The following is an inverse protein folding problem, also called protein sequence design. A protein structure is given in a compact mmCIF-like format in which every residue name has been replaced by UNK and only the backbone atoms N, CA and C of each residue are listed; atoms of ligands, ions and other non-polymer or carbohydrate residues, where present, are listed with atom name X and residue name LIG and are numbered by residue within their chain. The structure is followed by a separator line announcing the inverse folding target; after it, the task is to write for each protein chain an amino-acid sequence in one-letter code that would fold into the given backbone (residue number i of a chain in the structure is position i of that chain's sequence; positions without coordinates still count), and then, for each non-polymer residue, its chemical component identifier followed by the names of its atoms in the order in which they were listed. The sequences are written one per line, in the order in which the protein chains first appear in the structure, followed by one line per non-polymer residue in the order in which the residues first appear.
data_IF_268598033959
#
_entry.id   IF_268598033959
#
_cell.length_a   1.000
_cell.length_b   1.000
_cell.length_c   1.000
_cell.angle_alpha   90.00
_cell.angle_beta   90.00
_cell.angle_gamma   90.00
#
_symmetry.space_group_name_H-M   'P 1'
#
loop_
_entity.id
_entity.type
_entity.pdbx_description
1 polymer ?
#
# COMPACT_ATOMS: atom_id res chain seq x y z
N UNK A 1 -41.35 23.46 16.48
CA UNK A 1 -40.65 23.29 16.94
C UNK A 1 -39.93 23.46 17.07
N UNK A 2 -40.00 23.33 16.52
CA UNK A 2 -39.27 22.93 16.75
C UNK A 2 -38.39 22.75 17.05
N UNK A 3 -38.92 22.97 16.07
CA UNK A 3 -37.76 22.89 16.10
C UNK A 3 -37.36 22.80 16.36
N UNK A 4 -37.70 22.18 16.08
CA UNK A 4 -36.62 22.15 16.00
C UNK A 4 -36.04 22.09 16.05
N UNK A 5 -36.82 21.78 15.10
CA UNK A 5 -35.88 21.82 15.26
C UNK A 5 -35.20 21.97 14.98
N UNK A 6 -35.39 21.83 14.52
CA UNK A 6 -35.19 21.87 15.31
C UNK A 6 -34.60 21.06 15.03
N UNK A 7 -34.57 20.87 14.67
CA UNK A 7 -34.07 20.65 14.67
C UNK A 7 -33.35 20.06 14.51
N UNK A 8 -33.95 20.08 14.42
CA UNK A 8 -33.35 19.53 14.87
C UNK A 8 -32.97 19.11 15.00
N UNK A 9 -32.68 19.06 14.41
CA UNK A 9 -31.87 18.74 14.73
C UNK A 9 -31.46 18.28 14.57
N UNK A 10 -32.23 18.33 14.28
CA UNK A 10 -31.57 17.85 14.06
C UNK A 10 -30.98 17.41 14.52
N UNK A 11 -31.41 17.00 14.49
CA UNK A 11 -30.03 16.99 14.73
C UNK A 11 -29.65 16.47 14.85
N UNK A 12 -29.55 16.38 14.18
CA UNK A 12 -28.93 16.31 13.74
C UNK A 12 -28.58 16.45 14.36
N UNK A 13 -28.89 16.70 13.90
CA UNK A 13 -28.68 17.29 13.87
C UNK A 13 -28.02 17.39 12.99
N UNK A 14 -28.19 16.97 12.42
CA UNK A 14 -27.52 17.12 11.46
C UNK A 14 -26.89 17.83 11.26
N UNK A 15 -26.26 18.07 11.28
CA UNK A 15 -25.40 18.38 11.07
C UNK A 15 -24.26 17.79 11.36
N UNK A 16 -24.33 18.12 11.84
CA UNK A 16 -23.42 17.70 12.69
C UNK A 16 -22.66 17.00 12.64
N UNK A 17 -22.49 16.26 11.93
CA UNK A 17 -21.68 15.81 11.56
C UNK A 17 -20.75 16.03 10.63
N UNK A 18 -21.53 16.39 9.68
CA UNK A 18 -20.50 16.40 8.59
C UNK A 18 -19.82 17.00 8.59
N UNK A 19 -20.09 17.49 9.53
CA UNK A 19 -19.19 18.40 9.00
C UNK A 19 -18.03 17.90 9.58
N UNK A 20 -17.51 17.03 9.17
CA UNK A 20 -16.32 16.86 9.58
C UNK A 20 -15.34 18.35 8.73
N UNK A 21 -14.88 19.14 9.57
CA UNK A 21 -14.35 19.81 8.96
C UNK A 21 -12.99 20.03 8.25
N UNK A 22 -12.74 20.19 7.46
CA UNK A 22 -11.44 19.88 6.88
C UNK A 22 -10.31 20.34 8.20
N UNK A 23 -10.09 21.44 8.84
CA UNK A 23 -9.50 20.58 9.63
C UNK A 23 -8.76 19.43 10.53
N UNK A 24 -10.50 18.84 10.69
CA UNK A 24 -10.01 17.78 11.74
C UNK A 24 -9.45 16.56 10.50
N UNK A 25 -9.79 16.61 9.10
CA UNK A 25 -9.29 15.83 8.18
C UNK A 25 -7.99 15.51 8.24
N UNK A 26 -7.31 16.98 8.01
CA UNK A 26 -5.81 16.95 7.47
C UNK A 26 -4.76 16.34 8.13
N UNK A 27 -5.20 16.38 10.08
CA UNK A 27 -4.03 16.03 10.68
C UNK A 27 -4.40 13.91 10.75
N UNK A 28 -6.00 13.82 10.86
CA UNK A 28 -6.00 12.59 10.35
C UNK A 28 -5.45 11.97 9.39
N UNK A 29 -5.34 12.67 8.17
CA UNK A 29 -4.43 12.06 6.79
C UNK A 29 -3.10 12.26 6.81
N UNK A 30 -2.58 13.44 8.24
CA UNK A 30 -1.27 12.89 8.21
C UNK A 30 -0.81 11.72 9.07
N UNK A 31 -1.45 11.78 9.56
CA UNK A 31 -1.17 10.52 10.77
C UNK A 31 -1.20 9.29 10.12
N UNK A 32 -2.11 9.15 9.07
CA UNK A 32 -2.61 8.05 8.36
C UNK A 32 -1.63 7.39 7.12
N UNK A 33 -0.99 8.71 6.73
CA UNK A 33 0.54 8.64 5.68
C UNK A 33 1.67 7.96 6.55
N UNK A 34 1.67 8.78 7.88
CA UNK A 34 2.75 8.42 8.45
C UNK A 34 2.44 6.74 8.81
N UNK A 35 1.87 6.10 9.97
CA UNK A 35 1.34 4.98 9.78
C UNK A 35 1.39 3.88 8.55
N UNK A 36 1.00 4.42 7.25
CA UNK A 36 1.65 3.56 6.14
C UNK A 36 2.85 3.55 5.62
N UNK A 37 3.73 4.73 6.02
CA UNK A 37 4.71 5.05 5.58
C UNK A 37 5.33 3.54 6.29
N UNK A 38 5.59 3.65 7.92
CA UNK A 38 6.15 2.92 8.74
C UNK A 38 6.10 1.19 8.27
N UNK A 39 4.31 0.91 7.81
CA UNK A 39 4.22 -0.43 7.37
C UNK A 39 4.92 -0.68 6.20
N UNK A 40 4.56 0.23 5.47
CA UNK A 40 5.61 -0.22 4.23
C UNK A 40 7.00 -0.36 4.19
N UNK A 41 7.55 0.85 4.88
CA UNK A 41 9.26 0.25 5.35
C UNK A 41 9.58 -1.03 6.14
N UNK A 42 8.22 -1.59 7.06
CA UNK A 42 8.99 -2.59 7.73
C UNK A 42 8.39 -3.91 7.24
N UNK A 43 7.55 -3.96 6.34
CA UNK A 43 7.05 -5.27 5.52
C UNK A 43 8.14 -5.65 4.07
N UNK A 44 9.00 -4.44 3.72
CA UNK A 44 9.59 -4.48 2.64
C UNK A 44 11.02 -5.01 3.33
N UNK A 45 11.37 -4.18 4.42
CA UNK A 45 12.28 -4.98 5.24
C UNK A 45 12.41 -6.30 5.80
N UNK A 46 11.72 -6.74 6.12
CA UNK A 46 11.19 -8.32 6.00
C UNK A 46 11.26 -9.30 4.90
N UNK A 47 10.58 -8.30 3.90
CA UNK A 47 10.75 -9.27 2.40
C UNK A 47 12.01 -9.21 2.33
N UNK A 48 13.18 -8.42 2.40
CA UNK A 48 13.97 -8.20 1.44
C UNK A 48 15.08 -9.20 2.26
N UNK A 49 14.93 -9.16 3.90
CA UNK A 49 16.06 -10.03 4.67
C UNK A 49 15.48 -11.27 4.07
N UNK A 50 14.43 -11.76 4.31
CA UNK A 50 13.90 -12.93 3.84
C UNK A 50 14.49 -13.64 2.22
N UNK A 51 14.44 -12.99 1.67
CA UNK A 51 15.17 -13.11 0.29
C UNK A 51 15.91 -13.54 -0.18
N UNK A 52 17.07 -12.83 0.54
CA UNK A 52 18.56 -13.13 0.90
C UNK A 52 19.44 -12.94 -0.59
N UNK A 53 18.84 -12.27 -1.37
CA UNK A 53 18.96 -12.31 -2.35
C UNK A 53 19.27 -10.68 -3.25
N UNK A 54 20.61 -10.69 -3.30
CA UNK A 54 20.89 -8.58 -3.45
C UNK A 54 19.87 -8.68 -4.92
N UNK A 55 19.91 -9.84 -5.80
CA UNK A 55 19.16 -8.70 -7.20
C UNK A 55 17.32 -9.15 -7.03
N UNK A 56 16.68 -9.26 -5.96
CA UNK A 56 15.91 -8.88 -5.66
C UNK A 56 15.21 -8.00 -5.07
N UNK A 57 16.18 -6.96 -4.45
CA UNK A 57 16.45 -6.16 -3.79
C UNK A 57 15.21 -4.99 -5.17
N UNK A 58 15.82 -4.75 -6.52
CA UNK A 58 15.43 -3.73 -6.69
C UNK A 58 13.50 -4.35 -7.79
N UNK A 59 13.50 -5.63 -7.94
CA UNK A 59 12.02 -5.58 -7.90
C UNK A 59 10.92 -5.65 -6.53
N UNK A 60 11.87 -6.37 -5.46
CA UNK A 60 10.78 -6.38 -4.36
C UNK A 60 10.64 -4.07 -4.10
N UNK A 61 11.52 -3.52 -4.57
CA UNK A 61 11.11 -2.42 -4.32
C UNK A 61 10.14 -2.12 -4.92
N UNK A 62 10.07 -2.21 -6.08
CA UNK A 62 9.16 -1.61 -7.39
C UNK A 62 8.01 -2.42 -6.67
N UNK A 63 7.15 -3.60 -6.39
CA UNK A 63 6.43 -3.79 -5.77
C UNK A 63 5.81 -3.45 -4.70
N UNK A 64 6.83 -2.81 -4.07
CA UNK A 64 6.47 -2.06 -2.59
C UNK A 64 5.59 -1.15 -3.11
N UNK A 65 6.70 -0.13 -4.19
CA UNK A 65 5.93 1.11 -4.48
C UNK A 65 4.35 0.85 -4.96
N UNK A 66 4.34 -0.13 -6.19
CA UNK A 66 3.19 -0.57 -7.45
C UNK A 66 1.92 -0.73 -6.04
N UNK A 67 2.48 -1.87 -5.00
CA UNK A 67 1.40 -1.48 -3.63
C UNK A 67 0.72 -0.77 -2.96
N UNK A 68 1.65 0.35 -2.92
CA UNK A 68 0.98 1.38 -1.68
C UNK A 68 0.50 1.82 -2.78
N UNK A 69 0.87 2.42 -4.08
CA UNK A 69 -0.17 3.25 -5.40
C UNK A 69 -1.19 2.59 -5.02
N UNK A 70 -1.79 0.91 -5.11
CA UNK A 70 -2.97 0.86 -5.60
C UNK A 70 -3.68 1.14 -4.16
N UNK A 71 -2.83 0.92 -2.74
CA UNK A 71 -3.48 1.29 -1.61
C UNK A 71 -4.15 2.10 -1.23
N UNK A 72 -3.45 3.37 -1.74
CA UNK A 72 -3.67 4.32 -1.23
C UNK A 72 -5.44 5.22 -2.53
N UNK A 73 -5.56 4.14 -3.39
CA UNK A 73 -6.59 5.09 -3.93
C UNK A 73 -7.71 3.93 -3.43
N UNK A 74 -7.49 2.88 -2.60
CA UNK A 74 -8.71 2.24 -1.78
C UNK A 74 -9.08 2.81 -0.09
N UNK A 75 -10.30 2.60 0.18
CA UNK A 75 -10.94 3.37 1.13
C UNK A 75 -9.72 2.91 2.90
N UNK A 76 -8.92 1.71 2.66
CA UNK A 76 -8.56 1.28 3.79
C UNK A 76 -6.92 1.05 3.34
N UNK A 77 -6.36 1.57 2.76
CA UNK A 77 -4.68 1.67 2.56
C UNK A 77 -3.96 0.68 3.07
N UNK A 78 -4.41 0.76 4.81
CA UNK A 78 -3.50 0.35 5.85
C UNK A 78 -3.58 -1.61 5.88
N UNK A 79 -4.92 -1.73 5.55
CA UNK A 79 -5.78 -3.52 5.56
C UNK A 79 -5.69 -3.75 4.24
N UNK A 80 -5.27 -3.32 3.24
CA UNK A 80 -5.18 -4.20 1.79
C UNK A 80 -3.46 -4.01 1.34
N UNK A 81 -2.51 -3.01 2.13
CA UNK A 81 -1.45 -2.87 1.45
C UNK A 81 -0.52 -4.69 1.30
N UNK A 82 -0.70 -4.82 2.91
CA UNK A 82 0.03 -6.40 3.18
C UNK A 82 -0.36 -7.04 2.13
N UNK A 83 -1.52 -7.42 1.37
CA UNK A 83 -1.76 -8.28 0.49
C UNK A 83 -1.73 -7.74 -0.59
N UNK A 84 -1.59 -7.16 -0.73
CA UNK A 84 -1.32 -5.90 -2.13
C UNK A 84 0.18 -6.21 -2.62
N UNK A 85 0.95 -6.02 -1.40
CA UNK A 85 2.31 -5.96 -1.26
C UNK A 85 2.89 -7.32 -1.76
N UNK A 86 1.85 -8.80 -0.96
CA UNK A 86 2.46 -10.19 -0.72
C UNK A 86 2.25 -10.39 -2.70
N UNK A 87 1.17 -10.12 -3.21
CA UNK A 87 0.91 -10.36 -4.42
C UNK A 87 2.27 -9.98 -5.31
N UNK A 88 2.29 -9.01 -4.99
CA UNK A 88 3.12 -8.26 -6.18
C UNK A 88 4.38 -8.65 -5.82
N UNK A 89 4.56 -8.74 -4.43
CA UNK A 89 6.26 -9.27 -3.74
C UNK A 89 6.47 -11.02 -4.99
N UNK A 90 4.93 -11.34 -4.64
CA UNK A 90 5.16 -12.93 -5.18
C UNK A 90 5.67 -12.54 -6.75
N UNK A 91 5.10 -11.61 -7.28
CA UNK A 91 4.89 -12.15 -8.82
C UNK A 91 6.38 -11.56 -9.18
N UNK A 92 7.12 -10.27 -8.43
CA UNK A 92 7.99 -10.14 -8.97
C UNK A 92 9.34 -10.90 -8.59
N UNK A 93 9.40 -11.88 -7.67
CA UNK A 93 9.99 -13.01 -7.47
C UNK A 93 9.95 -14.00 -8.70
N UNK A 94 9.16 -14.92 -8.76
CA UNK A 94 8.49 -15.36 -9.86
C UNK A 94 9.18 -14.81 -11.61
N UNK A 95 8.87 -13.42 -11.17
CA UNK A 95 9.79 -12.80 -12.48
C UNK A 95 11.07 -12.94 -12.68
N UNK A 96 11.57 -12.65 -11.53
CA UNK A 96 13.40 -12.85 -11.38
C UNK A 96 13.73 -14.19 -12.01
N UNK A 97 13.35 -14.95 -11.42
CA UNK A 97 13.57 -16.30 -11.45
C UNK A 97 13.60 -16.71 -12.96
N UNK A 98 12.40 -16.51 -13.71
CA UNK A 98 12.14 -16.89 -14.64
C UNK A 98 12.84 -15.75 -16.00
N UNK A 99 13.16 -14.56 -15.81
CA UNK A 99 14.78 -14.08 -16.41
C UNK A 99 15.75 -14.67 -16.15
N UNK A 100 16.06 -14.79 -14.55
CA UNK A 100 17.43 -15.48 -14.73
C UNK A 100 17.48 -16.93 -15.13
N UNK A 101 16.72 -17.49 -15.32
CA UNK A 101 16.58 -18.96 -16.27
C UNK A 101 16.85 -19.01 -17.75
N UNK A 102 15.87 -18.01 -18.31
CA UNK A 102 16.04 -17.42 -19.63
C UNK A 102 17.49 -16.93 -19.85
N UNK A 103 18.06 -15.98 -19.02
CA UNK A 103 19.35 -15.45 -19.28
C UNK A 103 20.85 -16.67 -19.69
N UNK A 104 19.92 -17.25 -18.50
CA UNK A 104 21.13 -18.96 -18.51
C UNK A 104 21.02 -19.77 -19.79
N UNK A 105 19.95 -19.72 -20.06
CA UNK A 105 19.76 -20.67 -21.33
C UNK A 105 20.32 -19.96 -22.63
N UNK A 106 20.15 -18.69 -22.64
CA UNK A 106 20.64 -17.81 -23.55
C UNK A 106 22.56 -18.09 -23.53
N UNK A 107 22.87 -17.87 -22.10
CA UNK A 107 24.36 -17.87 -22.36
C UNK A 107 24.93 -19.71 -22.66
N UNK A 108 24.44 -20.33 -22.34
CA UNK A 108 24.26 -21.47 -22.61
C UNK A 108 24.70 -21.67 -24.37
N UNK A 109 23.59 -21.29 -24.96
CA UNK A 109 23.17 -21.26 -26.51
C UNK A 109 24.53 -20.60 -27.19
N UNK A 110 24.85 -19.53 -26.71
CA UNK A 110 26.01 -18.72 -26.88
C UNK A 110 27.43 -19.18 -26.60
N UNK A 111 27.27 -19.84 -25.92
CA UNK A 111 28.70 -20.42 -25.44
C UNK A 111 29.06 -21.99 -25.99
N UNK A 112 27.88 -22.12 -26.49
CA UNK A 112 27.84 -24.01 -27.46
C UNK A 112 28.35 -23.69 -28.57
#
# INVERSE_FOLDING_TARGET
MKNQKTKVTTRFAPETRLTLSPVTAAPFRADLESEFERLKRRLLAETLAEAERPELNAPLRRAANEAAALAWVSFFPLLVFPELFAEKAGTAVRQAERQARIYANSRELVCA
#
